data_IF_835550374991
#
_entry.id   IF_835550374991
#
_cell.length_a   1.000
_cell.length_b   1.000
_cell.length_c   1.000
_cell.angle_alpha   90.00
_cell.angle_beta   90.00
_cell.angle_gamma   90.00
#
_symmetry.space_group_name_H-M   'P 1'
#
loop_
_entity.id
_entity.type
_entity.pdbx_description
1 polymer ?
#
# COMPACT_ATOMS: atom_id res chain seq x y z
N UNK A 1 24.10 -0.27 8.41
CA UNK A 1 23.91 0.21 7.31
C UNK A 1 23.13 -1.59 6.83
N UNK A 2 23.76 -2.59 6.15
CA UNK A 2 23.08 -3.32 5.92
C UNK A 2 21.68 -4.18 7.01
N UNK A 3 21.95 -3.89 8.09
CA UNK A 3 20.51 -4.18 8.70
C UNK A 3 19.46 -3.36 8.61
N UNK A 4 19.78 -2.19 8.66
CA UNK A 4 18.62 -0.71 8.43
C UNK A 4 18.00 -1.09 7.28
N UNK A 5 19.06 -1.48 5.93
CA UNK A 5 18.28 -1.99 4.82
C UNK A 5 17.50 -3.40 4.49
N UNK A 6 17.68 -4.01 4.99
CA UNK A 6 17.36 -5.68 4.78
C UNK A 6 15.53 -5.31 5.72
N UNK A 7 15.78 -4.34 7.17
CA UNK A 7 14.77 -4.22 7.83
C UNK A 7 13.55 -3.44 6.51
N UNK A 8 14.02 -2.25 5.84
CA UNK A 8 13.64 -1.45 5.16
C UNK A 8 13.25 -2.22 4.10
N UNK A 9 13.73 -2.83 3.36
CA UNK A 9 13.32 -3.43 1.91
C UNK A 9 12.41 -4.74 2.89
N UNK A 10 12.63 -5.52 3.90
CA UNK A 10 11.44 -6.49 4.16
C UNK A 10 10.01 -5.49 4.84
N UNK A 11 9.98 -4.53 5.11
CA UNK A 11 9.17 -3.73 5.71
C UNK A 11 8.23 -3.47 4.24
N UNK A 12 8.84 -2.64 3.37
CA UNK A 12 8.59 -2.03 1.87
C UNK A 12 8.01 -3.44 1.28
N UNK A 13 8.14 -4.54 0.99
CA UNK A 13 7.86 -6.01 0.33
C UNK A 13 6.16 -6.18 0.88
N UNK A 14 6.39 -6.44 2.56
CA UNK A 14 5.21 -6.37 3.07
C UNK A 14 4.10 -5.35 3.15
N UNK A 15 4.28 -4.23 2.97
CA UNK A 15 3.80 -3.02 2.88
C UNK A 15 2.85 -3.26 1.13
N UNK A 16 3.48 -3.34 0.32
CA UNK A 16 3.16 -3.70 -1.25
C UNK A 16 2.20 -4.39 -1.18
N UNK A 17 2.21 -5.64 -0.74
CA UNK A 17 1.23 -6.48 -0.60
C UNK A 17 0.15 -6.36 -0.41
N UNK A 18 -0.18 -5.66 0.65
CA UNK A 18 -1.78 -5.00 1.19
C UNK A 18 -2.02 -3.52 -0.25
N UNK A 19 -1.09 -2.69 -0.76
CA UNK A 19 -1.50 -1.78 -1.78
C UNK A 19 -1.71 -2.54 -2.59
N UNK A 20 -1.48 -3.54 -2.82
CA UNK A 20 -1.88 -4.82 -4.51
C UNK A 20 -3.02 -5.53 -4.27
N UNK A 21 -3.00 -5.82 -2.88
CA UNK A 21 -3.97 -6.93 -2.45
C UNK A 21 -5.10 -6.46 -2.57
N UNK A 22 -5.57 -5.53 -1.19
CA UNK A 22 -6.40 -4.89 -0.64
C UNK A 22 -7.84 -4.51 -1.43
N UNK A 23 -7.35 -4.11 -2.41
CA UNK A 23 -7.97 -2.71 -3.34
C UNK A 23 -9.27 -4.18 -4.32
N UNK A 24 -8.63 -5.28 -4.55
CA UNK A 24 -9.38 -6.24 -5.52
C UNK A 24 -9.60 -7.45 -4.29
N UNK A 25 -8.87 -7.56 -3.08
CA UNK A 25 -9.94 -8.23 -2.24
C UNK A 25 -11.07 -8.00 -1.80
N UNK A 26 -11.12 -6.11 -1.84
CA UNK A 26 -12.60 -5.66 -1.54
C UNK A 26 -13.90 -5.84 -2.30
N UNK A 27 -13.34 -6.04 -3.52
CA UNK A 27 -14.28 -6.77 -4.84
C UNK A 27 -15.13 -8.06 -4.11
N UNK A 28 -13.91 -9.05 -3.93
CA UNK A 28 -14.67 -10.65 -3.32
C UNK A 28 -14.88 -10.29 -2.12
N UNK A 29 -14.98 -9.43 -1.27
CA UNK A 29 -15.69 -9.33 0.17
C UNK A 29 -17.21 -8.62 -0.23
N UNK A 30 -17.36 -7.37 -1.14
CA UNK A 30 -18.13 -7.13 -1.39
C UNK A 30 -19.53 -8.48 -1.72
N UNK A 31 -18.86 -9.67 -2.68
CA UNK A 31 -19.80 -10.61 -2.96
C UNK A 31 -19.90 -11.81 -1.90
N UNK A 32 -18.89 -11.60 -1.15
CA UNK A 32 -18.89 -12.98 0.28
C UNK A 32 -19.89 -12.09 0.80
N UNK A 33 -20.47 -10.50 1.77
CA UNK A 33 -20.97 -10.05 2.28
C UNK A 33 -22.66 -10.06 1.45
N UNK A 34 -22.70 -10.03 0.48
CA UNK A 34 -23.73 -10.14 -0.71
C UNK A 34 -24.60 -11.30 -0.33
N UNK A 35 -23.55 -12.37 -0.54
CA UNK A 35 -24.06 -14.01 -0.30
C UNK A 35 -24.38 -14.28 1.20
N UNK A 36 -23.58 -13.74 2.55
CA UNK A 36 -23.87 -14.27 3.77
C UNK A 36 -24.20 -12.99 4.43
N UNK A 37 -24.87 -12.36 4.29
CA UNK A 37 -25.02 -10.85 4.86
C UNK A 37 -24.87 -10.30 6.24
N UNK A 38 -23.45 -10.88 6.30
CA UNK A 38 -22.54 -10.38 6.98
C UNK A 38 -21.10 -10.17 6.44
N UNK A 39 -19.90 -9.67 7.67
CA UNK A 39 -18.86 -10.04 7.24
C UNK A 39 -18.04 -11.24 7.49
N UNK A 40 -17.56 -11.98 6.50
CA UNK A 40 -17.07 -13.35 6.50
C UNK A 40 -15.46 -13.35 6.35
N UNK A 41 -15.00 -14.52 6.45
CA UNK A 41 -14.00 -15.25 6.27
C UNK A 41 -13.04 -14.34 5.90
N UNK A 42 -13.01 -13.37 4.28
CA UNK A 42 -12.57 -13.15 3.64
C UNK A 42 -12.55 -11.13 3.79
N UNK A 43 -13.63 -11.28 4.30
CA UNK A 43 -13.35 -9.52 5.28
C UNK A 43 -12.50 -9.10 6.39
N UNK A 44 -12.20 -10.77 7.02
CA UNK A 44 -11.69 -11.03 8.58
C UNK A 44 -10.35 -10.58 7.55
N UNK A 45 -10.04 -11.47 7.00
CA UNK A 45 -8.79 -11.73 6.15
C UNK A 45 -8.29 -10.61 5.50
N UNK A 46 -8.32 -9.56 4.72
CA UNK A 46 -8.28 -8.43 4.02
C UNK A 46 -8.20 -7.31 5.24
N UNK A 47 -8.99 -7.12 6.04
CA UNK A 47 -8.87 -6.48 7.47
C UNK A 47 -7.20 -6.53 8.26
N UNK A 48 -7.56 -7.70 8.91
CA UNK A 48 -6.47 -8.08 9.51
C UNK A 48 -5.34 -7.75 8.34
N UNK A 49 -5.05 -7.92 6.65
CA UNK A 49 -3.76 -7.97 6.02
C UNK A 49 -3.62 -6.10 6.01
N UNK A 50 -4.76 -5.43 5.79
CA UNK A 50 -4.89 -3.71 5.89
C UNK A 50 -3.68 -3.55 7.32
N UNK A 51 -4.23 -3.78 8.38
CA UNK A 51 -3.52 -3.43 9.77
C UNK A 51 -2.38 -3.69 9.85
N UNK A 52 -2.03 -5.35 9.77
CA UNK A 52 -0.54 -5.63 9.60
C UNK A 52 0.35 -4.82 8.47
N UNK A 53 -0.18 -4.84 7.50
CA UNK A 53 0.82 -4.22 5.97
C UNK A 53 0.92 -2.63 6.95
N UNK A 54 0.01 -2.09 7.31
CA UNK A 54 -0.05 -0.82 7.99
C UNK A 54 1.34 -0.27 8.50
N UNK A 55 1.32 -1.28 10.02
CA UNK A 55 2.54 -1.58 10.57
C UNK A 55 4.23 -1.38 9.77
N UNK A 56 3.93 -2.40 8.58
CA UNK A 56 5.23 -2.76 7.79
C UNK A 56 4.98 -1.03 7.32
N UNK A 57 4.52 -0.25 6.46
CA UNK A 57 4.69 0.53 5.86
C UNK A 57 5.11 2.00 6.78
N UNK A 58 4.64 2.14 8.00
CA UNK A 58 5.09 2.64 8.68
C UNK A 58 6.78 2.59 9.15
N UNK A 59 7.22 1.69 9.60
CA UNK A 59 8.59 0.86 9.54
C UNK A 59 9.50 1.38 8.80
N UNK A 60 8.72 0.65 6.56
CA UNK A 60 9.48 1.28 5.92
C UNK A 60 9.63 2.73 5.50
N UNK A 61 8.88 3.83 5.68
CA UNK A 61 9.07 5.03 5.91
C UNK A 61 9.58 5.54 6.91
N UNK A 62 9.62 5.41 8.53
CA UNK A 62 11.05 5.49 9.11
C UNK A 62 12.33 4.78 9.08
N UNK A 63 12.49 3.81 8.64
CA UNK A 63 13.48 3.52 8.33
C UNK A 63 14.40 4.08 6.87
N UNK A 64 12.94 4.43 5.80
CA UNK A 64 13.38 4.89 4.49
C UNK A 64 13.97 6.55 4.35
N UNK A 65 13.32 6.63 5.64
CA UNK A 65 13.57 8.34 5.88
C UNK A 65 15.21 8.43 6.55
N UNK A 66 15.18 7.55 7.63
CA UNK A 66 17.12 7.32 8.06
C UNK A 66 17.79 6.80 7.20
N UNK A 67 17.58 6.23 6.29
CA UNK A 67 18.52 5.98 4.73
C UNK A 67 18.54 6.67 4.21
N UNK A 68 17.79 7.62 3.87
CA UNK A 68 17.80 9.04 3.20
C UNK A 68 18.71 9.88 3.64
N UNK A 69 18.81 10.01 5.06
CA UNK A 69 19.16 10.98 6.03
C UNK A 69 21.08 11.28 5.86
N UNK A 70 21.35 9.27 5.75
CA UNK A 70 22.16 8.65 5.67
C UNK A 70 23.00 9.02 4.55
N UNK A 71 22.42 9.50 3.31
CA UNK A 71 22.80 9.01 1.68
C UNK A 71 23.23 10.65 1.63
N UNK A 72 22.46 11.93 2.25
CA UNK A 72 22.29 13.16 2.15
C UNK A 72 21.58 13.37 1.46
N UNK A 73 20.48 13.12 1.06
CA UNK A 73 19.24 13.40 0.18
C UNK A 73 19.51 13.51 -1.07
N UNK A 74 20.11 12.89 -1.79
CA UNK A 74 20.25 13.48 -3.67
C UNK A 74 19.06 13.52 -4.27
N UNK A 75 18.95 14.07 -5.31
CA UNK A 75 18.05 14.56 -6.19
C UNK A 75 16.99 13.44 -6.56
N UNK A 76 17.47 12.19 -6.92
CA UNK A 76 16.55 11.00 -7.23
C UNK A 76 15.53 10.65 -5.59
N UNK A 77 16.39 10.82 -4.44
CA UNK A 77 15.42 10.18 -3.31
C UNK A 77 14.19 11.34 -3.17
N UNK A 78 14.64 12.63 -3.63
CA UNK A 78 13.32 13.87 -3.01
C UNK A 78 12.22 13.06 -4.07
N UNK A 79 12.66 12.66 -5.07
CA UNK A 79 10.90 12.41 -6.50
C UNK A 79 11.09 10.98 -6.06
N UNK A 80 11.86 10.21 -5.37
CA UNK A 80 11.14 8.42 -4.85
C UNK A 80 10.25 8.56 -3.52
N UNK A 81 10.72 9.87 -3.01
CA UNK A 81 9.89 9.91 -1.25
C UNK A 81 8.52 10.57 -1.76
N UNK A 82 8.67 11.84 -3.12
CA UNK A 82 7.17 12.47 -3.38
C UNK A 82 6.56 10.88 -3.98
N UNK A 83 6.65 10.79 -4.71
CA UNK A 83 5.64 9.46 -5.07
C UNK A 83 5.70 7.79 -3.74
N UNK A 84 6.53 7.91 -3.08
CA UNK A 84 6.15 7.19 -1.78
C UNK A 84 5.17 7.90 -0.83
N UNK A 85 4.85 9.17 -1.09
CA UNK A 85 4.59 9.80 -0.18
C UNK A 85 2.78 9.46 -0.90
N UNK A 86 2.83 9.72 -2.39
CA UNK A 86 1.73 9.48 -3.32
C UNK A 86 0.52 7.99 -2.80
N UNK A 87 1.69 7.10 -2.92
CA UNK A 87 1.22 5.77 -2.24
C UNK A 87 0.64 5.93 -1.26
N UNK A 88 1.08 5.86 0.33
CA UNK A 88 1.01 6.55 1.61
C UNK A 88 -0.38 7.42 1.31
N UNK A 89 -0.67 7.86 0.35
CA UNK A 89 -2.25 8.53 0.61
C UNK A 89 -3.17 8.01 -0.03
N UNK A 90 -2.62 7.38 -1.27
CA UNK A 90 -3.01 5.77 -1.62
C UNK A 90 -3.86 5.11 -0.88
N UNK A 91 -2.99 4.28 -0.22
CA UNK A 91 -2.72 3.45 0.88
C UNK A 91 -3.97 3.77 2.34
N UNK A 92 -3.98 4.97 2.49
CA UNK A 92 -4.54 5.44 3.62
C UNK A 92 -6.04 5.73 2.92
N UNK A 93 -6.98 6.35 1.79
CA UNK A 93 -7.36 6.23 1.11
C UNK A 93 -8.29 4.86 0.87
N UNK A 94 -7.11 3.71 0.82
CA UNK A 94 -7.57 2.08 1.11
C UNK A 94 -7.85 1.80 2.62
N UNK A 95 -7.47 2.30 3.15
CA UNK A 95 -8.33 2.17 4.30
C UNK A 95 -9.71 2.84 5.14
N UNK A 96 -10.01 3.78 3.95
CA UNK A 96 -11.29 4.47 4.13
C UNK A 96 -11.80 3.80 3.19
N UNK A 97 -12.01 2.68 2.24
CA UNK A 97 -12.92 1.95 1.43
C UNK A 97 -12.52 0.46 2.45
N UNK A 98 -11.92 -0.10 3.70
CA UNK A 98 -11.85 -1.01 4.34
C UNK A 98 -12.75 -0.90 5.38
N UNK A 99 -12.36 0.88 6.58
CA UNK A 99 -13.31 0.60 6.96
C UNK A 99 -15.04 0.72 6.79
N UNK A 100 -14.98 0.98 5.81
CA UNK A 100 -16.57 1.13 5.20
C UNK A 100 -17.17 -0.16 4.71
N UNK A 101 -16.17 -0.91 3.74
CA UNK A 101 -16.60 -2.55 3.85
C UNK A 101 -16.71 -2.97 5.32
N UNK A 102 -16.20 -3.08 6.53
CA UNK A 102 -16.67 -3.50 7.55
C UNK A 102 -17.89 -3.02 8.02
N UNK A 103 -18.47 -1.65 7.81
CA UNK A 103 -19.63 -1.42 8.19
C UNK A 103 -20.57 -1.99 7.37
N UNK A 104 -20.28 -2.80 6.50
CA UNK A 104 -21.20 -3.31 5.12
C UNK A 104 -21.83 -2.19 4.08
N UNK A 105 -20.73 -1.11 3.82
CA UNK A 105 -21.28 -0.03 3.00
C UNK A 105 -20.11 -0.40 1.79
N UNK A 106 -20.97 -0.99 0.83
CA UNK A 106 -20.10 -1.21 -0.55
C UNK A 106 -20.43 0.13 -2.12
N UNK A 107 -19.91 1.04 -1.85
CA UNK A 107 -20.24 1.96 -3.04
C UNK A 107 -19.51 2.24 -3.84
N UNK A 108 -18.69 1.83 -3.95
CA UNK A 108 -17.75 1.72 -4.86
C UNK A 108 -18.05 0.34 -6.22
N UNK A 109 -17.68 0.99 -7.49
CA UNK A 109 -18.02 -0.23 -8.41
C UNK A 109 -16.73 -1.11 -8.98
N UNK A 110 -17.10 -2.20 -9.03
CA UNK A 110 -15.50 -3.48 -9.44
C UNK A 110 -14.85 -2.61 -10.40
N UNK A 111 -14.96 -2.26 -11.38
CA UNK A 111 -14.35 -1.30 -12.06
C UNK A 111 -13.43 -0.26 -11.15
N UNK A 112 -13.76 0.23 -10.89
CA UNK A 112 -13.26 1.60 -9.87
C UNK A 112 -12.19 1.31 -8.88
N UNK A 113 -12.25 -0.15 -8.56
CA UNK A 113 -11.20 -0.73 -7.45
C UNK A 113 -10.05 -1.59 -8.32
N UNK A 114 -10.09 -1.91 -9.42
CA UNK A 114 -9.64 -2.37 -10.45
C UNK A 114 -8.28 -1.36 -10.67
N UNK A 115 -9.10 -0.10 -11.26
CA UNK A 115 -8.68 1.10 -11.52
C UNK A 115 -7.80 1.56 -10.61
N UNK A 116 -8.36 1.86 -9.44
CA UNK A 116 -7.44 2.60 -8.64
C UNK A 116 -6.33 1.22 -8.02
N UNK A 117 -6.30 -0.11 -8.05
CA UNK A 117 -5.46 -0.67 -7.81
C UNK A 117 -4.51 -0.98 -9.38
N UNK A 118 -4.84 -0.55 -10.37
CA UNK A 118 -3.88 -0.70 -11.42
C UNK A 118 -2.61 1.16 -11.10
N UNK A 119 -3.54 2.01 -10.68
CA UNK A 119 -2.96 3.17 -10.43
C UNK A 119 -1.60 3.11 -9.52
N UNK A 120 -1.80 2.15 -8.52
CA UNK A 120 -0.92 1.84 -7.63
C UNK A 120 0.36 1.38 -8.23
N UNK A 121 0.11 0.01 -9.05
CA UNK A 121 1.31 -0.34 -9.87
C UNK A 121 1.74 0.77 -10.28
N UNK A 122 1.59 1.47 -11.44
CA UNK A 122 2.09 2.83 -12.16
C UNK A 122 3.01 3.62 -11.06
N UNK A 123 2.38 4.06 -10.43
CA UNK A 123 3.02 4.60 -8.88
C UNK A 123 4.80 3.91 -8.38
N UNK A 124 4.55 2.81 -8.41
CA UNK A 124 5.39 1.39 -7.95
C UNK A 124 6.45 1.25 -8.82
N UNK A 125 6.09 1.40 -10.24
CA UNK A 125 7.13 1.20 -11.17
C UNK A 125 7.63 2.30 -11.51
N UNK A 126 6.75 3.94 -11.27
CA UNK A 126 7.41 5.27 -11.14
C UNK A 126 8.79 5.59 -9.98
N UNK A 127 8.54 4.18 -8.89
CA UNK A 127 9.66 4.92 -7.75
C UNK A 127 10.55 3.38 -7.69
N UNK A 128 10.26 2.21 -8.45
CA UNK A 128 11.39 1.19 -9.04
C UNK A 128 12.55 1.80 -10.11
N UNK A 129 12.19 3.13 -11.00
CA UNK A 129 12.68 3.41 -11.90
C UNK A 129 13.54 4.55 -11.21
N UNK A 130 12.82 5.40 -10.50
CA UNK A 130 13.95 6.43 -9.55
C UNK A 130 14.96 6.01 -8.93
N UNK A 131 14.61 4.67 -8.00
CA UNK A 131 15.54 3.87 -7.86
C UNK A 131 16.95 2.98 -8.38
N UNK A 132 16.43 2.70 -9.63
CA UNK A 132 17.49 2.14 -10.42
C UNK A 132 17.83 2.73 -11.24
N UNK A 133 17.04 3.75 -11.85
CA UNK A 133 18.02 4.87 -12.60
C UNK A 133 18.47 6.16 -12.54
N UNK A 134 18.20 6.20 -11.04
CA UNK A 134 18.37 7.28 -10.26
C UNK A 134 19.09 8.49 -10.68
N UNK A 135 17.85 9.10 -11.31
CA UNK A 135 17.96 10.01 -11.90
C UNK A 135 18.36 11.64 -10.93
N UNK A 136 19.09 12.39 -12.03
CA UNK A 136 20.19 13.90 -11.22
C UNK A 136 20.94 12.78 -10.11
#
# INVERSE_FOLDING_TARGET
MAWVKIIHILCVMGWMTSIFAVPRALIYWKREHARLGENGPLGDLTFRLYRFSFGLGVIAIVTGIWYGTWLGWPAWLHLKAALVAVLAVHYLWTGKLVRRAQAGEFRESDMFLRIFNEVSVFVVIAVLWAVVAQPF
#
